data_IF_470511221868
#
_entry.id   IF_470511221868
#
_cell.length_a   1.000
_cell.length_b   1.000
_cell.length_c   1.000
_cell.angle_alpha   90.00
_cell.angle_beta   90.00
_cell.angle_gamma   90.00
#
_symmetry.space_group_name_H-M   'P 1'
#
loop_
_entity.id
_entity.type
_entity.pdbx_description
1 polymer ?
#
# COMPACT_ATOMS: atom_id res chain seq x y z
N UNK A 1 24.97 33.11 63.40
CA UNK A 1 24.08 34.45 63.29
C UNK A 1 23.77 34.20 61.49
N UNK A 2 22.86 33.14 61.27
CA UNK A 2 21.72 33.90 60.42
C UNK A 2 22.03 33.66 58.89
N UNK A 3 21.20 33.39 58.22
CA UNK A 3 20.03 32.25 58.38
C UNK A 3 19.97 32.09 56.61
N UNK A 4 19.21 30.80 56.70
CA UNK A 4 17.74 30.53 55.81
C UNK A 4 18.02 31.26 54.19
N UNK A 5 18.23 30.04 53.37
CA UNK A 5 17.36 29.68 51.84
C UNK A 5 17.55 28.75 51.50
N UNK A 6 15.97 28.18 51.74
CA UNK A 6 15.67 27.01 51.35
C UNK A 6 14.89 27.39 49.87
N UNK A 7 14.41 26.30 49.24
CA UNK A 7 13.43 26.24 48.24
C UNK A 7 14.02 26.64 47.00
N UNK A 8 13.65 25.34 46.04
CA UNK A 8 12.58 24.29 45.91
C UNK A 8 12.87 23.54 44.77
N UNK A 9 12.83 21.94 45.21
CA UNK A 9 13.38 20.73 44.40
C UNK A 9 11.31 20.79 43.28
N UNK A 10 11.51 21.44 42.73
CA UNK A 10 10.13 20.82 41.26
C UNK A 10 10.16 19.87 40.85
N UNK A 11 9.66 18.93 41.79
CA UNK A 11 9.14 17.47 41.15
C UNK A 11 7.83 17.57 40.93
N UNK A 12 8.38 17.97 39.15
CA UNK A 12 7.35 17.72 38.33
C UNK A 12 6.36 16.56 38.42
N UNK A 13 5.51 16.28 39.02
CA UNK A 13 4.52 15.07 39.04
C UNK A 13 4.39 14.85 36.94
N UNK A 14 4.76 13.82 36.81
CA UNK A 14 4.25 14.23 35.45
C UNK A 14 3.38 12.59 35.50
N UNK A 15 1.98 13.21 35.70
CA UNK A 15 0.99 13.14 35.85
C UNK A 15 0.71 12.09 34.43
N UNK A 16 1.30 10.50 34.68
CA UNK A 16 0.28 9.72 33.48
C UNK A 16 -0.80 9.73 33.65
N UNK A 17 -1.75 10.57 32.97
CA UNK A 17 -3.20 10.62 32.50
C UNK A 17 -3.26 9.59 32.39
N UNK A 18 -4.04 8.46 33.27
CA UNK A 18 -5.01 7.29 32.83
C UNK A 18 -5.64 7.62 31.92
N UNK A 19 -5.76 7.72 30.42
CA UNK A 19 -6.61 7.88 29.38
C UNK A 19 -8.06 7.33 29.72
N UNK A 20 -8.67 7.56 30.25
CA UNK A 20 -10.21 6.65 30.64
C UNK A 20 -10.51 6.44 29.29
N UNK A 21 -10.20 5.14 29.38
CA UNK A 21 -10.74 4.59 28.08
C UNK A 21 -11.91 4.66 27.33
N UNK A 22 -11.56 5.43 26.54
CA UNK A 22 -13.56 6.16 26.20
C UNK A 22 -13.94 4.90 25.29
N UNK A 23 -14.83 4.13 26.04
CA UNK A 23 -15.71 3.10 25.16
C UNK A 23 -16.52 3.48 24.22
N UNK A 24 -16.52 3.18 23.12
CA UNK A 24 -17.62 3.72 22.17
C UNK A 24 -18.28 2.53 21.31
N UNK A 25 -19.58 2.72 21.28
CA UNK A 25 -20.31 1.68 20.50
C UNK A 25 -20.22 2.23 19.00
N UNK A 26 -19.38 1.49 18.06
CA UNK A 26 -19.39 1.35 16.64
C UNK A 26 -20.82 0.75 16.05
N UNK A 27 -20.83 1.66 14.83
CA UNK A 27 -21.86 0.60 14.45
C UNK A 27 -21.24 -0.27 13.31
N UNK A 28 -21.35 -1.33 13.16
CA UNK A 28 -20.80 -2.32 12.43
C UNK A 28 -21.68 -2.84 11.26
N UNK A 29 -21.28 -3.42 9.75
CA UNK A 29 -22.09 -3.84 8.62
C UNK A 29 -22.11 -5.92 9.00
N UNK A 30 -22.59 -5.89 8.78
CA UNK A 30 -22.99 -7.43 8.38
C UNK A 30 -23.39 -8.33 7.14
N UNK A 31 -22.23 -8.51 6.69
CA UNK A 31 -22.51 -9.65 5.86
C UNK A 31 -23.22 -11.08 5.81
N UNK A 32 -24.19 -12.11 5.46
CA UNK A 32 -24.79 -12.89 5.52
C UNK A 32 -24.55 -13.78 4.47
N UNK A 33 -23.97 -14.62 4.39
CA UNK A 33 -23.87 -15.87 3.45
C UNK A 33 -24.56 -17.57 3.50
N UNK A 34 -25.61 -17.82 3.55
CA UNK A 34 -26.43 -18.98 4.04
C UNK A 34 -26.60 -18.66 5.04
N UNK A 35 -26.19 -19.52 6.77
CA UNK A 35 -26.08 -19.53 7.73
C UNK A 35 -24.94 -18.89 8.19
N UNK A 36 -24.05 -18.20 7.59
CA UNK A 36 -22.91 -17.94 8.26
C UNK A 36 -22.81 -16.01 7.86
N UNK A 37 -22.63 -15.78 9.58
CA UNK A 37 -22.48 -14.19 9.15
C UNK A 37 -20.83 -13.65 9.25
N UNK A 38 -20.47 -12.80 8.99
CA UNK A 38 -19.05 -11.80 8.41
C UNK A 38 -19.28 -10.45 8.85
N UNK A 39 -18.01 -9.89 9.78
CA UNK A 39 -18.63 -8.46 10.27
C UNK A 39 -16.65 -7.94 9.67
N UNK A 40 -16.73 -7.73 7.94
CA UNK A 40 -15.66 -7.74 7.16
C UNK A 40 -15.07 -5.94 7.61
N UNK A 41 -13.90 -5.51 7.78
CA UNK A 41 -13.55 -3.99 8.42
C UNK A 41 -14.36 -3.17 7.08
N UNK A 42 -14.44 -1.80 7.31
CA UNK A 42 -15.42 -1.34 6.62
C UNK A 42 -14.24 0.32 6.53
N UNK A 43 -14.43 0.65 5.05
CA UNK A 43 -13.89 1.74 5.03
C UNK A 43 -14.94 2.85 4.05
N UNK A 44 -15.01 4.27 3.96
CA UNK A 44 -15.67 5.03 3.68
C UNK A 44 -14.90 5.83 2.48
N UNK A 45 -15.18 5.85 1.04
CA UNK A 45 -14.67 6.96 0.07
C UNK A 45 -15.10 6.89 -0.88
N UNK A 46 -15.54 8.37 -1.44
CA UNK A 46 -15.80 8.68 -2.73
C UNK A 46 -17.65 8.59 -2.67
N UNK A 47 -18.02 8.37 -1.68
CA UNK A 47 -19.74 8.29 -0.88
C UNK A 47 -19.77 7.00 -1.01
N UNK A 48 -18.78 5.97 -1.00
CA UNK A 48 -19.37 4.42 -1.19
C UNK A 48 -18.66 3.74 -0.04
N UNK A 49 -19.23 2.77 0.43
CA UNK A 49 -18.63 1.78 1.32
C UNK A 49 -17.98 0.85 0.52
N UNK A 50 -16.72 0.47 1.19
CA UNK A 50 -16.04 -0.63 0.94
C UNK A 50 -15.33 -1.35 1.69
N UNK A 51 -15.79 -2.71 1.72
CA UNK A 51 -14.91 -3.88 2.68
C UNK A 51 -13.82 -4.52 2.82
N UNK A 52 -13.39 -4.48 3.72
CA UNK A 52 -11.94 -5.24 3.64
C UNK A 52 -11.72 -6.82 3.05
N UNK A 53 -11.05 -7.51 2.39
CA UNK A 53 -11.11 -8.83 2.33
C UNK A 53 -9.30 -9.24 2.44
N UNK A 54 -9.62 -10.30 3.06
CA UNK A 54 -8.22 -10.71 3.80
C UNK A 54 -7.86 -12.03 3.87
N UNK A 55 -7.19 -12.32 3.03
CA UNK A 55 -6.70 -14.65 2.89
C UNK A 55 -6.72 -14.59 4.47
N UNK A 56 -6.91 -13.89 5.50
CA UNK A 56 -6.36 -14.40 6.75
C UNK A 56 -7.69 -14.33 7.36
N UNK A 57 -8.71 -13.73 6.74
CA UNK A 57 -10.17 -13.64 7.51
C UNK A 57 -10.87 -15.07 8.24
N UNK A 58 -10.58 -15.27 8.99
CA UNK A 58 -11.42 -16.86 9.80
C UNK A 58 -12.92 -17.16 9.25
N UNK A 59 -13.92 -15.61 9.03
CA UNK A 59 -15.39 -15.58 8.61
C UNK A 59 -15.38 -15.76 7.25
N UNK A 60 -14.72 -15.48 6.34
CA UNK A 60 -14.80 -15.19 5.05
C UNK A 60 -13.89 -16.73 4.64
N UNK A 61 -13.60 -17.33 5.61
CA UNK A 61 -12.31 -18.80 5.16
C UNK A 61 -13.65 -19.95 5.35
N UNK A 62 -14.10 -19.58 5.88
CA UNK A 62 -16.07 -20.32 6.61
C UNK A 62 -16.82 -20.39 5.50
N UNK A 63 -16.69 -19.55 5.67
CA UNK A 63 -18.13 -18.84 4.57
C UNK A 63 -17.81 -19.58 2.91
N UNK A 64 -16.45 -18.94 2.33
CA UNK A 64 -15.60 -19.65 0.94
C UNK A 64 -15.41 -21.16 0.85
N UNK A 65 -14.88 -21.91 2.18
CA UNK A 65 -14.37 -23.07 1.99
C UNK A 65 -15.04 -23.90 3.02
N UNK A 66 -16.10 -23.67 3.53
CA UNK A 66 -17.51 -24.27 4.66
C UNK A 66 -16.33 -24.98 6.07
N UNK A 67 -15.39 -24.92 6.13
CA UNK A 67 -14.34 -25.27 6.94
C UNK A 67 -13.70 -23.79 8.15
N UNK A 68 -13.91 -23.71 9.12
CA UNK A 68 -13.17 -22.90 10.16
C UNK A 68 -11.88 -23.03 10.35
N UNK A 69 -10.32 -22.24 9.41
CA UNK A 69 -9.23 -22.45 9.42
C UNK A 69 -8.73 -22.43 11.53
N UNK A 70 -8.74 -23.27 12.02
CA UNK A 70 -7.66 -23.26 13.10
C UNK A 70 -6.45 -23.43 12.64
N UNK A 71 -5.81 -22.00 12.48
CA UNK A 71 -4.48 -22.05 11.97
C UNK A 71 -2.87 -22.59 13.13
N UNK A 72 -3.69 -22.95 14.54
CA UNK A 72 -2.82 -23.56 15.64
C UNK A 72 -2.34 -25.25 15.59
N UNK A 73 -4.14 -26.12 14.92
CA UNK A 73 -4.04 -27.13 14.53
C UNK A 73 -3.49 -27.62 13.34
N UNK A 74 -4.00 -26.53 11.84
CA UNK A 74 -3.37 -27.48 10.66
C UNK A 74 -2.94 -27.06 9.86
N UNK A 75 -1.53 -26.87 10.38
CA UNK A 75 -0.27 -25.83 9.68
C UNK A 75 -0.21 -26.40 7.94
N UNK A 76 -0.82 -28.14 7.60
CA UNK A 76 -0.11 -28.66 6.24
C UNK A 76 -1.58 -28.75 5.78
N UNK A 77 -2.37 -29.69 6.13
CA UNK A 77 -3.55 -30.29 5.25
C UNK A 77 -4.63 -29.18 4.56
N UNK A 78 -4.97 -28.58 5.70
CA UNK A 78 -5.89 -27.48 4.73
C UNK A 78 -5.98 -26.54 3.83
N UNK A 79 -6.60 -26.40 2.54
CA UNK A 79 -6.85 -25.83 1.16
C UNK A 79 -7.02 -23.83 2.05
N UNK A 80 -6.11 -23.21 2.11
CA UNK A 80 -6.15 -22.32 2.52
C UNK A 80 -6.26 -20.88 1.66
N UNK A 81 -7.00 -19.86 1.98
CA UNK A 81 -7.28 -18.83 1.54
C UNK A 81 -6.10 -18.67 0.76
N UNK A 82 -5.00 -18.20 1.33
CA UNK A 82 -3.61 -17.62 1.23
C UNK A 82 -3.08 -18.28 0.07
N UNK A 83 -3.73 -19.18 -0.41
CA UNK A 83 -2.70 -20.31 -1.14
C UNK A 83 -3.55 -19.78 -3.02
N UNK A 84 -4.69 -18.97 -2.23
CA UNK A 84 -5.69 -19.39 -3.76
C UNK A 84 -4.94 -18.47 -4.76
N UNK A 85 -4.98 -18.61 -6.12
CA UNK A 85 -4.93 -18.02 -7.45
C UNK A 85 -5.26 -16.35 -7.26
N UNK A 86 -6.88 -16.45 -6.89
CA UNK A 86 -7.62 -15.38 -6.46
C UNK A 86 -6.87 -14.03 -5.77
N UNK A 87 -6.46 -14.36 -4.88
CA UNK A 87 -5.53 -13.19 -4.89
C UNK A 87 -4.52 -12.14 -5.35
N UNK A 88 -3.63 -13.12 -6.02
CA UNK A 88 -2.71 -12.57 -7.10
C UNK A 88 -3.25 -12.31 -7.91
N UNK A 89 -4.25 -12.57 -8.82
CA UNK A 89 -5.09 -11.76 -9.88
C UNK A 89 -5.40 -10.85 -9.38
N UNK A 90 -6.67 -10.55 -8.37
CA UNK A 90 -7.13 -9.38 -7.84
C UNK A 90 -6.21 -8.35 -7.42
N UNK A 91 -4.90 -8.85 -6.63
CA UNK A 91 -3.63 -7.44 -7.21
C UNK A 91 -3.08 -7.00 -7.68
N UNK A 92 -2.94 -7.97 -9.00
CA UNK A 92 -2.64 -7.59 -10.52
C UNK A 92 -3.77 -6.97 -10.87
N UNK A 93 -4.81 -7.10 -11.09
CA UNK A 93 -6.02 -5.81 -11.72
C UNK A 93 -6.15 -4.82 -10.68
N UNK A 94 -6.19 -5.23 -10.16
CA UNK A 94 -6.24 -3.47 -9.22
C UNK A 94 -4.77 -2.63 -9.69
N UNK A 95 -3.81 -3.32 -9.47
CA UNK A 95 -2.64 -2.58 -10.09
C UNK A 95 -2.56 -2.34 -11.43
N UNK A 96 -3.10 -2.79 -12.33
CA UNK A 96 -3.34 -2.55 -13.85
C UNK A 96 -4.38 -1.86 -13.60
N UNK A 97 -5.30 -1.41 -13.00
CA UNK A 97 -6.44 -0.74 -13.25
C UNK A 97 -5.38 1.25 -12.48
N UNK A 98 -4.69 0.88 -11.88
CA UNK A 98 -3.88 2.26 -10.79
C UNK A 98 -3.12 2.84 -12.19
N UNK A 99 -1.92 1.58 -12.54
CA UNK A 99 -1.73 1.74 -13.71
C UNK A 99 -2.28 2.42 -14.91
N UNK A 100 -3.48 2.37 -15.38
CA UNK A 100 -4.06 3.06 -16.47
C UNK A 100 -4.59 4.20 -16.00
N UNK A 101 -5.01 4.03 -14.44
CA UNK A 101 -5.51 5.60 -14.42
C UNK A 101 -4.39 6.77 -14.60
N UNK A 102 -3.46 6.49 -14.11
CA UNK A 102 -2.30 7.59 -13.86
C UNK A 102 -1.79 7.45 -15.42
N UNK A 103 -1.83 6.42 -16.52
CA UNK A 103 -1.27 6.59 -17.69
C UNK A 103 -2.28 7.37 -18.54
N UNK A 104 -3.64 7.44 -18.51
CA UNK A 104 -4.57 8.17 -18.77
C UNK A 104 -4.16 9.34 -18.40
N UNK A 105 -3.83 10.11 -17.20
CA UNK A 105 -3.36 11.68 -16.82
C UNK A 105 -2.74 11.96 -17.30
N UNK A 106 -1.50 11.39 -17.51
CA UNK A 106 0.01 11.77 -18.22
C UNK A 106 -0.02 11.44 -19.31
N UNK A 107 -0.74 10.96 -20.03
CA UNK A 107 -1.06 10.97 -21.65
C UNK A 107 -1.69 12.33 -21.83
N UNK A 108 -2.73 12.36 -21.41
CA UNK A 108 -3.95 13.86 -21.47
C UNK A 108 -2.66 15.49 -21.33
N UNK A 109 -1.56 14.84 -20.37
CA UNK A 109 -1.47 16.33 -19.88
C UNK A 109 0.13 16.25 -21.14
N UNK A 110 0.37 15.58 -21.40
CA UNK A 110 1.35 15.15 -22.56
C UNK A 110 0.79 16.15 -24.38
N UNK A 111 -0.50 15.19 -24.49
CA UNK A 111 -1.62 15.90 -25.51
C UNK A 111 -1.75 17.57 -25.29
N UNK A 112 -1.86 18.09 -24.03
CA UNK A 112 -1.94 19.19 -23.74
C UNK A 112 -1.14 20.43 -23.72
N UNK A 113 0.61 19.54 -23.82
CA UNK A 113 1.33 20.29 -23.83
C UNK A 113 2.02 20.64 -25.70
N UNK A 114 1.11 19.74 -26.25
CA UNK A 114 1.86 19.70 -27.65
C UNK A 114 3.00 18.33 -28.15
N UNK A 115 3.32 17.91 -26.97
CA UNK A 115 4.07 16.39 -26.97
C UNK A 115 3.13 15.27 -27.77
N UNK A 116 3.77 14.81 -28.59
CA UNK A 116 3.37 13.69 -29.21
C UNK A 116 4.28 12.52 -28.31
N UNK A 117 3.52 11.40 -28.11
CA UNK A 117 3.83 10.73 -26.75
C UNK A 117 4.72 10.24 -27.95
N UNK A 118 6.10 9.52 -27.30
CA UNK A 118 6.74 8.84 -28.57
C UNK A 118 6.42 7.12 -28.09
N UNK A 119 6.51 6.35 -29.55
CA UNK A 119 6.20 5.03 -29.46
C UNK A 119 6.32 4.03 -28.23
N UNK A 120 7.85 4.59 -27.83
CA UNK A 120 8.76 3.80 -26.77
C UNK A 120 8.56 4.63 -25.45
N UNK A 121 7.89 5.71 -25.01
CA UNK A 121 7.60 6.02 -23.96
C UNK A 121 7.05 5.33 -23.10
N UNK A 122 7.73 4.82 -22.00
CA UNK A 122 7.31 3.80 -20.72
C UNK A 122 7.12 5.41 -19.69
N UNK A 123 5.49 4.96 -19.52
CA UNK A 123 4.80 5.56 -18.07
C UNK A 123 5.37 4.87 -16.69
N UNK A 124 5.62 5.36 -15.53
CA UNK A 124 6.17 4.87 -14.61
C UNK A 124 4.71 4.24 -13.90
N UNK A 125 5.15 2.83 -12.98
CA UNK A 125 3.84 2.36 -12.49
C UNK A 125 3.56 3.63 -11.32
N UNK A 126 2.39 3.14 -10.76
CA UNK A 126 1.37 4.09 -9.89
C UNK A 126 1.91 3.84 -8.49
N UNK A 127 1.92 4.65 -7.86
CA UNK A 127 2.21 5.16 -6.42
C UNK A 127 1.32 4.97 -5.66
N UNK A 128 0.90 4.46 -3.91
CA UNK A 128 -0.16 5.09 -3.22
C UNK A 128 -0.47 6.29 -3.29
N UNK A 129 0.11 7.61 -3.10
CA UNK A 129 0.44 8.86 -3.27
C UNK A 129 -0.02 9.47 -4.59
N UNK A 130 -0.29 8.93 -5.66
CA UNK A 130 -0.45 9.11 -7.26
C UNK A 130 -2.33 9.14 -7.13
N UNK A 131 -3.03 8.42 -6.13
CA UNK A 131 -4.47 9.26 -6.07
C UNK A 131 -4.95 10.18 -5.97
N UNK A 132 -4.09 10.92 -5.67
CA UNK A 132 -3.90 12.70 -5.69
C UNK A 132 -3.77 13.17 -6.69
N UNK A 133 -2.15 12.60 -7.48
CA UNK A 133 -2.84 12.96 -8.91
C UNK A 133 -3.75 12.79 -9.69
N UNK A 134 -4.50 11.78 -9.32
CA UNK A 134 -5.06 11.48 -10.52
C UNK A 134 -6.87 12.10 -10.26
N UNK A 135 -6.94 12.02 -8.82
CA UNK A 135 -8.25 12.63 -7.89
C UNK A 135 -9.26 11.72 -7.93
N UNK A 136 -9.15 10.38 -7.54
CA UNK A 136 -9.68 8.74 -7.83
C UNK A 136 -8.71 8.42 -6.65
N UNK A 137 -9.81 8.37 -5.67
CA UNK A 137 -9.80 7.39 -4.82
C UNK A 137 -9.99 5.62 -4.75
N UNK A 138 -11.15 5.74 -5.86
CA UNK A 138 -11.58 4.49 -6.38
C UNK A 138 -11.21 4.08 -7.84
N UNK A 139 -10.86 2.92 -7.85
CA UNK A 139 -10.36 2.23 -9.36
C UNK A 139 -11.65 1.46 -9.88
N UNK A 140 -12.10 0.76 -10.95
CA UNK A 140 -12.35 -0.02 -12.04
C UNK A 140 -11.79 -1.46 -12.02
N UNK A 141 -12.42 -2.49 -11.08
CA UNK A 141 -11.58 -3.79 -11.88
C UNK A 141 -12.05 -4.30 -12.62
N UNK A 142 -12.06 -4.94 -13.84
CA UNK A 142 -12.74 -5.74 -14.62
C UNK A 142 -12.33 -7.07 -14.75
N UNK A 143 -13.54 -7.61 -13.49
CA UNK A 143 -13.19 -8.70 -13.17
C UNK A 143 -13.79 -10.09 -14.33
N UNK A 144 -13.36 -11.19 -14.71
CA UNK A 144 -13.09 -11.83 -15.79
C UNK A 144 -15.18 -12.87 -15.53
N UNK A 145 -15.56 -13.60 -16.18
CA UNK A 145 -16.74 -14.42 -15.86
C UNK A 145 -16.12 -15.50 -15.15
N UNK A 146 -17.18 -16.47 -14.35
CA UNK A 146 -17.48 -17.48 -13.49
C UNK A 146 -18.24 -18.32 -14.12
N UNK A 147 -18.25 -19.62 -13.85
CA UNK A 147 -19.47 -20.61 -14.14
C UNK A 147 -20.87 -20.26 -14.08
N UNK A 148 -21.08 -19.25 -13.00
CA UNK A 148 -22.45 -19.26 -12.91
C UNK A 148 -22.67 -17.33 -12.67
N UNK A 149 -21.58 -16.46 -12.81
CA UNK A 149 -21.67 -15.45 -12.74
C UNK A 149 -20.96 -14.70 -14.28
N UNK A 150 -21.66 -13.40 -14.91
CA UNK A 150 -21.22 -12.79 -15.83
C UNK A 150 -19.83 -11.65 -15.40
N UNK A 151 -19.19 -11.79 -16.51
CA UNK A 151 -18.16 -10.56 -16.22
C UNK A 151 -18.79 -9.67 -15.96
N UNK A 152 -18.25 -8.31 -14.50
CA UNK A 152 -18.66 -8.04 -13.73
C UNK A 152 -17.44 -6.31 -13.93
N UNK A 153 -17.98 -5.92 -13.49
CA UNK A 153 -16.98 -4.40 -12.66
C UNK A 153 -17.16 -4.32 -11.47
N UNK A 154 -16.09 -4.07 -10.70
CA UNK A 154 -15.75 -3.98 -9.63
C UNK A 154 -15.31 -2.69 -8.91
N UNK A 155 -15.99 -1.48 -8.07
CA UNK A 155 -14.88 -0.69 -7.36
C UNK A 155 -13.97 -1.19 -6.73
N UNK A 156 -12.92 -0.89 -6.54
CA UNK A 156 -12.19 -1.07 -5.45
C UNK A 156 -11.07 0.21 -4.99
N UNK A 157 -10.53 0.23 -3.88
CA UNK A 157 -9.81 1.48 -2.89
C UNK A 157 -8.42 1.31 -3.72
N UNK A 158 -7.56 2.77 -4.17
CA UNK A 158 -6.75 2.77 -4.74
C UNK A 158 -5.95 2.57 -3.68
N UNK A 159 -4.91 0.97 -4.08
CA UNK A 159 -3.73 0.83 -3.07
C UNK A 159 -2.84 0.26 -3.95
N UNK A 160 -1.59 0.43 -3.80
CA UNK A 160 -0.80 -0.78 -4.47
C UNK A 160 -0.46 -1.70 -3.86
N UNK A 161 -0.07 -1.84 -2.76
CA UNK A 161 0.25 -2.91 -1.76
C UNK A 161 -0.58 -2.54 -0.67
N UNK A 162 -1.10 -4.20 0.39
CA UNK A 162 -1.72 -4.17 1.45
C UNK A 162 -3.42 -5.24 0.71
N UNK A 163 -4.24 -4.82 1.79
CA UNK A 163 -5.66 -5.68 1.93
C UNK A 163 -6.71 -4.96 0.49
N UNK A 164 -7.39 -5.68 -0.03
CA UNK A 164 -8.16 -5.59 -0.74
C UNK A 164 -9.49 -4.48 -0.33
N UNK A 165 -9.70 -3.59 -0.83
CA UNK A 165 -11.02 -3.09 0.16
C UNK A 165 -11.82 -2.82 -1.36
N UNK A 166 -12.87 -3.66 -1.68
CA UNK A 166 -13.90 -3.46 -2.59
C UNK A 166 -14.99 -3.22 -2.28
N UNK A 167 -16.06 -2.79 -2.95
CA UNK A 167 -17.36 -1.98 -2.95
C UNK A 167 -18.47 -2.96 -2.05
N UNK A 168 -18.86 -2.89 -1.14
CA UNK A 168 -19.83 -3.17 -0.46
C UNK A 168 -21.36 -3.29 -1.21
N UNK A 169 -21.25 -3.67 -2.40
CA UNK A 169 -22.52 -4.32 -2.76
C UNK A 169 -22.99 -6.02 -2.45
N UNK A 170 -24.23 -6.13 -2.76
CA UNK A 170 -24.69 -7.36 -2.49
C UNK A 170 -23.78 -8.22 -4.20
N UNK A 171 -23.77 -7.72 -5.00
CA UNK A 171 -23.13 -8.63 -6.04
C UNK A 171 -21.99 -8.95 -6.14
N UNK A 172 -20.90 -7.59 -5.60
CA UNK A 172 -19.76 -7.52 -5.32
C UNK A 172 -19.71 -8.95 -4.56
N UNK A 173 -19.89 -9.17 -3.44
CA UNK A 173 -19.88 -9.98 -2.19
C UNK A 173 -20.25 -11.62 -3.04
N UNK A 174 -21.25 -11.20 -3.85
CA UNK A 174 -21.81 -13.15 -4.30
C UNK A 174 -20.96 -13.09 -4.87
N UNK A 175 -20.19 -12.74 -5.90
CA UNK A 175 -18.98 -12.42 -7.25
C UNK A 175 -17.76 -13.31 -6.32
N UNK A 176 -17.48 -12.32 -5.27
CA UNK A 176 -16.31 -12.59 -4.48
C UNK A 176 -16.18 -14.26 -3.74
N UNK A 177 -17.21 -14.53 -3.11
CA UNK A 177 -17.40 -15.52 -2.61
C UNK A 177 -17.31 -16.80 -3.85
N UNK A 178 -18.16 -16.72 -4.93
CA UNK A 178 -17.98 -17.66 -5.88
C UNK A 178 -16.85 -17.87 -6.44
N UNK A 179 -16.22 -16.59 -6.66
CA UNK A 179 -14.63 -16.22 -7.21
C UNK A 179 -13.56 -16.97 -6.51
N UNK A 180 -13.97 -16.91 -5.11
CA UNK A 180 -12.69 -17.47 -4.07
C UNK A 180 -13.20 -18.94 -3.96
N UNK A 181 -14.21 -19.37 -4.00
CA UNK A 181 -14.57 -21.09 -3.90
C UNK A 181 -14.18 -21.72 -5.36
N UNK A 182 -14.17 -21.33 -6.58
CA UNK A 182 -13.63 -21.96 -8.21
C UNK A 182 -12.55 -21.38 -8.26
N UNK A 183 -11.44 -20.63 -7.05
CA UNK A 183 -10.17 -20.55 -7.68
C UNK A 183 -9.34 -21.33 -7.43
N UNK A 184 -8.29 -21.81 -8.36
CA UNK A 184 -7.35 -22.95 -8.44
C UNK A 184 -6.41 -22.77 -6.98
N UNK A 185 -5.56 -23.56 -6.63
CA UNK A 185 -4.31 -23.62 -5.45
C UNK A 185 -3.37 -22.84 -6.31
N UNK A 186 -2.87 -21.11 -6.34
CA UNK A 186 -1.73 -20.96 -7.13
C UNK A 186 -0.52 -22.00 -6.73
N UNK A 187 -0.15 -21.91 -8.06
CA UNK A 187 1.21 -22.76 -8.31
C UNK A 187 2.13 -22.26 -7.66
N UNK A 188 2.91 -22.96 -6.54
CA UNK A 188 4.44 -22.19 -6.19
C UNK A 188 5.01 -21.51 -7.17
N UNK A 189 5.15 -20.41 -7.55
CA UNK A 189 6.41 -19.92 -8.17
C UNK A 189 8.01 -20.33 -7.77
N UNK A 190 8.31 -21.33 -8.63
CA UNK A 190 9.38 -22.30 -8.09
C UNK A 190 10.76 -21.36 -7.44
N UNK A 191 11.40 -21.64 -6.15
CA UNK A 191 12.03 -20.82 -5.66
C UNK A 191 13.28 -20.20 -6.23
N UNK A 192 13.14 -18.72 -6.83
CA UNK A 192 13.96 -18.17 -7.72
C UNK A 192 15.42 -17.95 -6.85
N UNK A 193 16.57 -18.86 -7.70
CA UNK A 193 17.38 -19.02 -7.32
C UNK A 193 18.18 -17.51 -7.08
N UNK A 194 18.29 -17.81 -5.16
CA UNK A 194 18.64 -16.57 -4.83
C UNK A 194 19.91 -16.24 -5.53
N UNK A 195 19.90 -15.06 -6.48
CA UNK A 195 21.59 -15.25 -7.12
C UNK A 195 22.58 -14.42 -5.78
N UNK A 196 23.61 -15.34 -5.84
CA UNK A 196 24.37 -14.92 -4.96
C UNK A 196 24.87 -13.54 -5.54
N UNK A 197 24.61 -12.52 -4.60
CA UNK A 197 25.42 -11.30 -5.00
C UNK A 197 26.57 -11.46 -4.65
N UNK A 198 27.62 -11.31 -5.83
CA UNK A 198 28.92 -10.88 -6.05
C UNK A 198 29.28 -9.68 -4.93
N UNK A 199 29.20 -9.98 -3.73
CA UNK A 199 30.61 -8.85 -2.95
C UNK A 199 31.46 -8.59 -4.16
N UNK A 200 31.87 -7.33 -4.74
CA UNK A 200 32.47 -6.46 -5.78
C UNK A 200 33.39 -6.37 -4.66
N UNK A 201 34.33 -6.86 -4.01
CA UNK A 201 35.87 -7.04 -3.79
C UNK A 201 36.48 -5.56 -4.14
N UNK A 202 36.43 -4.30 -4.14
CA UNK A 202 36.55 -3.25 -3.66
C UNK A 202 38.35 -3.02 -4.14
N UNK A 203 38.72 -3.52 -4.93
CA UNK A 203 40.03 -3.42 -5.51
C UNK A 203 40.45 -2.09 -4.81
N UNK A 204 41.08 -2.01 -3.56
CA UNK A 204 42.10 -1.48 -3.43
C UNK A 204 43.48 -1.19 -3.83
N UNK A 205 43.34 -0.47 -5.10
CA UNK A 205 44.33 0.45 -5.74
C UNK A 205 45.75 1.09 -5.43
N UNK A 206 46.49 0.67 -4.57
CA UNK A 206 47.78 1.91 -3.94
C UNK A 206 48.09 2.39 -4.57
N UNK A 207 47.80 3.79 -5.14
CA UNK A 207 48.34 4.92 -6.13
C UNK A 207 49.51 5.51 -5.20
N UNK A 208 50.31 5.47 -5.74
CA UNK A 208 52.05 5.93 -5.38
C UNK A 208 52.04 7.18 -5.10
N UNK A 209 52.55 7.69 -4.37
CA UNK A 209 52.77 9.33 -4.22
C UNK A 209 53.58 9.41 -4.93
N UNK A 210 53.67 10.71 -6.04
CA UNK A 210 54.51 11.88 -6.87
C UNK A 210 54.18 13.20 -6.71
N UNK A 211 55.50 13.36 -6.38
CA UNK A 211 55.56 15.12 -5.50
C UNK A 211 55.09 16.01 -7.30
N UNK A 212 54.18 17.16 -6.70
CA UNK A 212 55.27 18.40 -7.04
C UNK A 212 54.15 18.92 -8.05
N UNK A 213 53.29 20.15 -7.92
CA UNK A 213 54.09 21.40 -7.31
C UNK A 213 53.07 22.51 -7.08
N UNK A 214 53.17 23.27 -6.42
CA UNK A 214 52.34 24.43 -5.88
C UNK A 214 51.89 25.21 -6.90
N UNK A 215 50.05 25.41 -6.37
CA UNK A 215 49.52 26.76 -7.12
C UNK A 215 49.58 27.84 -6.53
N UNK A 216 49.38 29.20 -7.17
CA UNK A 216 49.23 30.27 -5.92
C UNK A 216 47.82 30.48 -6.01
N UNK A 217 47.56 31.52 -4.74
CA UNK A 217 46.40 31.63 -4.05
C UNK A 217 45.69 32.44 -4.93
N UNK A 218 45.26 32.83 -5.66
CA UNK A 218 44.08 33.85 -6.40
C UNK A 218 43.10 33.98 -5.12
N UNK A 219 43.09 35.39 -4.75
CA UNK A 219 42.44 36.06 -4.26
C UNK A 219 40.69 36.32 -4.45
N UNK A 220 40.16 35.68 -3.61
CA UNK A 220 38.72 36.83 -2.64
C UNK A 220 38.25 37.94 -3.54
N UNK A 221 36.82 37.98 -4.14
CA UNK A 221 36.10 38.75 -4.56
C UNK A 221 35.42 39.70 -3.71
N UNK A 222 35.60 41.41 -3.54
CA UNK A 222 34.91 42.12 -2.32
C UNK A 222 33.86 41.82 -2.51
N UNK A 223 32.74 42.35 -1.70
CA UNK A 223 31.62 42.86 -1.16
C UNK A 223 31.36 44.27 -1.99
N UNK A 224 29.81 43.94 -2.39
CA UNK A 224 29.50 45.67 -3.07
C UNK A 224 29.21 46.31 -2.03
N UNK A 225 29.40 47.54 -2.13
CA UNK A 225 29.40 48.72 -1.25
C UNK A 225 27.63 49.39 -1.42
N UNK A 226 27.00 49.33 -0.39
CA UNK A 226 25.26 49.44 -0.58
C UNK A 226 24.83 51.19 -0.14
N UNK A 227 24.63 52.03 -1.55
CA UNK A 227 24.54 53.05 -2.00
C UNK A 227 23.22 54.08 -1.11
N UNK A 228 23.60 55.00 -0.34
CA UNK A 228 23.69 55.46 0.78
C UNK A 228 22.13 56.70 0.50
N UNK A 229 21.52 56.69 1.02
CA UNK A 229 20.05 57.83 1.11
C UNK A 229 20.16 59.15 0.28
N UNK A 230 19.20 59.62 -0.34
CA UNK A 230 18.77 61.18 0.16
C UNK A 230 16.91 60.65 0.19
#
# INVERSE_FOLDING_TARGET
>A
MDADRGASESHGSDHDAEEDARVAIAQVHRVTVGNNAWYPDIQTADNRVFFKIDKHDRELTKITLGKGVNRHKNKGEIRTLSKLQWWADMHALRKQACNSAIHDVLRAAMTENGDEVPANFRFRDARDDDKWLVRKEVVELHCPALEDYPATVIMALWQIRGPLFLELTEECVKYCVAAIRQSPDAVPCSPKRKRKKKLRRSASTPRKAEHGPARPMESEPAAPEAPGAD
#
